data_IF_998231733187
#
_entry.id   IF_998231733187
#
_cell.length_a   1.000
_cell.length_b   1.000
_cell.length_c   1.000
_cell.angle_alpha   90.00
_cell.angle_beta   90.00
_cell.angle_gamma   90.00
#
_symmetry.space_group_name_H-M   'P 1'
#
loop_
_entity.id
_entity.type
_entity.pdbx_description
1 polymer ?
2 non-polymer ?
3 water ?
#
# COMPACT_ATOMS: atom_id res chain seq x y z
N UNK A 6 23.40 -12.39 -1.83
CA UNK A 6 22.78 -12.36 -0.51
C UNK A 6 22.91 -11.01 0.19
N UNK A 7 24.15 -10.61 0.50
CA UNK A 7 24.28 -9.44 1.34
C UNK A 7 23.95 -8.14 0.60
N UNK A 8 23.84 -8.17 -0.72
CA UNK A 8 23.22 -7.02 -1.37
C UNK A 8 21.70 -7.11 -1.33
N UNK A 9 21.16 -8.31 -1.17
CA UNK A 9 19.72 -8.43 -0.95
C UNK A 9 19.36 -7.89 0.43
N UNK A 10 20.03 -8.41 1.44
CA UNK A 10 19.90 -7.91 2.80
C UNK A 10 19.91 -6.39 2.83
N UNK A 11 20.94 -5.77 2.25
CA UNK A 11 21.03 -4.32 2.30
C UNK A 11 19.84 -3.66 1.61
N UNK A 12 19.34 -4.29 0.54
CA UNK A 12 18.19 -3.72 -0.17
C UNK A 12 16.91 -3.94 0.60
N UNK A 13 16.73 -5.14 1.16
CA UNK A 13 15.59 -5.36 2.04
C UNK A 13 15.62 -4.38 3.21
N UNK A 14 16.80 -4.18 3.77
CA UNK A 14 16.93 -3.26 4.88
C UNK A 14 16.55 -1.85 4.49
N UNK A 15 16.97 -1.42 3.30
CA UNK A 15 16.64 -0.07 2.87
C UNK A 15 15.14 0.11 2.72
N UNK A 16 14.46 -0.90 2.17
CA UNK A 16 13.04 -0.77 1.89
C UNK A 16 12.24 -0.78 3.18
N UNK A 17 12.68 -1.55 4.17
CA UNK A 17 12.04 -1.50 5.48
C UNK A 17 12.19 -0.14 6.11
N UNK A 18 13.38 0.46 5.97
CA UNK A 18 13.65 1.77 6.58
C UNK A 18 12.74 2.85 5.99
N UNK A 19 12.77 2.99 4.66
CA UNK A 19 11.92 3.96 3.97
C UNK A 19 10.46 3.63 4.18
N UNK A 20 10.12 2.35 4.27
CA UNK A 20 8.74 1.97 4.52
C UNK A 20 8.30 2.34 5.91
N UNK A 21 9.19 2.21 6.88
CA UNK A 21 8.86 2.62 8.26
C UNK A 21 8.77 4.13 8.36
N UNK A 22 9.72 4.85 7.76
CA UNK A 22 9.69 6.31 7.79
C UNK A 22 8.43 6.87 7.15
N UNK A 23 7.90 6.19 6.13
CA UNK A 23 6.63 6.62 5.53
C UNK A 23 5.52 6.54 6.56
N UNK A 24 5.37 5.38 7.20
CA UNK A 24 4.36 5.25 8.25
C UNK A 24 4.58 6.30 9.33
N UNK A 25 5.82 6.44 9.81
CA UNK A 25 6.15 7.47 10.79
C UNK A 25 5.71 8.84 10.29
N UNK A 26 6.10 9.18 9.05
CA UNK A 26 5.77 10.49 8.51
C UNK A 26 4.28 10.69 8.40
N UNK A 27 3.53 9.64 8.07
CA UNK A 27 2.09 9.81 7.99
C UNK A 27 1.48 10.05 9.36
N UNK A 28 2.09 9.52 10.40
CA UNK A 28 1.54 9.65 11.75
C UNK A 28 1.83 11.03 12.30
N UNK A 29 3.09 11.46 12.18
CA UNK A 29 3.48 12.80 12.61
C UNK A 29 2.61 13.86 11.94
N UNK A 30 2.33 13.68 10.64
CA UNK A 30 1.58 14.66 9.87
C UNK A 30 0.18 14.88 10.43
N UNK A 31 -0.55 13.79 10.68
CA UNK A 31 -1.90 13.92 11.21
C UNK A 31 -1.88 14.21 12.72
N UNK A 32 -0.88 13.72 13.45
CA UNK A 32 -0.88 13.93 14.89
C UNK A 32 -0.24 15.25 15.31
N UNK A 33 0.75 15.75 14.58
CA UNK A 33 1.45 16.98 14.93
C UNK A 33 1.12 18.15 14.02
N UNK A 34 0.71 17.91 12.77
CA UNK A 34 0.38 18.99 11.83
C UNK A 34 -1.11 19.17 11.60
N UNK A 35 -1.86 18.07 11.59
CA UNK A 35 -3.29 18.09 11.46
C UNK A 35 -3.93 17.96 12.85
N UNK A 36 -5.19 17.57 12.88
CA UNK A 36 -6.00 17.55 14.09
C UNK A 36 -5.78 16.32 14.95
N UNK A 37 -5.27 15.23 14.37
CA UNK A 37 -5.08 13.99 15.08
C UNK A 37 -6.04 12.91 14.61
N UNK A 38 -6.14 11.86 15.41
CA UNK A 38 -6.88 10.65 15.08
C UNK A 38 -8.05 10.45 16.04
N UNK A 39 -9.12 9.86 15.51
CA UNK A 39 -10.34 9.59 16.27
C UNK A 39 -11.44 9.01 15.41
N UNK A 40 -12.42 8.34 16.00
CA UNK A 40 -13.51 7.79 15.20
C UNK A 40 -14.78 8.61 15.34
N UNK A 41 -14.63 9.89 15.69
CA UNK A 41 -15.32 10.96 14.99
C UNK A 41 -14.85 12.32 15.44
N UNK A 42 -14.10 12.95 14.55
CA UNK A 42 -13.49 14.26 14.71
C UNK A 42 -14.16 15.47 14.11
N UNK A 43 -14.67 15.43 12.86
CA UNK A 43 -14.66 14.27 11.98
C UNK A 43 -13.40 14.24 11.13
N UNK A 44 -12.69 15.37 11.06
CA UNK A 44 -11.36 15.36 10.48
C UNK A 44 -10.40 14.45 11.23
N UNK A 45 -10.67 14.16 12.51
CA UNK A 45 -9.95 13.11 13.22
C UNK A 45 -10.25 11.75 12.64
N UNK A 46 -11.41 11.60 12.00
CA UNK A 46 -11.73 10.37 11.29
C UNK A 46 -11.08 10.33 9.92
N UNK A 47 -11.27 11.40 9.14
CA UNK A 47 -10.65 11.43 7.81
C UNK A 47 -9.19 11.05 7.88
N UNK A 48 -8.49 11.52 8.92
CA UNK A 48 -7.05 11.31 9.01
C UNK A 48 -6.68 9.84 9.10
N UNK A 49 -7.63 8.96 9.41
CA UNK A 49 -7.32 7.53 9.37
C UNK A 49 -7.06 7.08 7.95
N UNK A 50 -7.62 7.79 6.98
CA UNK A 50 -7.53 7.46 5.56
C UNK A 50 -6.07 7.46 5.12
N UNK A 51 -5.36 8.58 5.15
CA UNK A 51 -3.96 8.50 4.71
C UNK A 51 -3.11 7.57 5.59
N UNK A 52 -3.31 7.64 6.91
CA UNK A 52 -2.53 6.81 7.83
C UNK A 52 -2.69 5.34 7.49
N UNK A 53 -3.94 4.87 7.41
CA UNK A 53 -4.14 3.46 7.11
C UNK A 53 -3.76 3.11 5.67
N UNK A 54 -3.89 4.05 4.74
CA UNK A 54 -3.52 3.71 3.37
C UNK A 54 -2.01 3.52 3.25
N UNK A 55 -1.22 4.47 3.77
CA UNK A 55 0.23 4.32 3.79
C UNK A 55 0.62 3.02 4.51
N UNK A 56 0.03 2.78 5.68
CA UNK A 56 0.47 1.67 6.53
C UNK A 56 0.14 0.31 5.91
N UNK A 57 -1.09 0.12 5.49
CA UNK A 57 -1.45 -1.18 4.95
C UNK A 57 -1.29 -1.29 3.45
N UNK A 58 -1.84 -0.32 2.72
CA UNK A 58 -1.91 -0.46 1.27
C UNK A 58 -0.56 -0.23 0.61
N UNK A 59 0.29 0.61 1.17
CA UNK A 59 1.62 0.84 0.63
C UNK A 59 2.68 0.00 1.34
N UNK A 60 2.70 0.05 2.68
CA UNK A 60 3.79 -0.60 3.42
C UNK A 60 3.58 -2.12 3.56
N UNK A 61 2.48 -2.54 4.18
CA UNK A 61 2.25 -3.97 4.37
C UNK A 61 2.13 -4.67 3.01
N UNK A 62 1.44 -4.04 2.06
CA UNK A 62 1.37 -4.61 0.72
C UNK A 62 2.74 -4.66 0.07
N UNK A 63 3.60 -3.67 0.36
CA UNK A 63 4.94 -3.70 -0.18
C UNK A 63 5.72 -4.90 0.30
N UNK A 64 5.45 -5.32 1.54
CA UNK A 64 6.18 -6.42 2.14
C UNK A 64 5.61 -7.76 1.71
N UNK A 65 4.29 -7.88 1.67
CA UNK A 65 3.65 -9.08 1.12
C UNK A 65 4.15 -9.40 -0.29
N UNK A 66 4.46 -8.37 -1.08
CA UNK A 66 4.87 -8.61 -2.47
C UNK A 66 6.26 -9.24 -2.54
N UNK A 67 7.10 -9.00 -1.53
CA UNK A 67 8.47 -9.52 -1.52
C UNK A 67 8.64 -10.66 -0.53
N UNK A 68 7.56 -11.18 0.04
CA UNK A 68 7.69 -12.15 1.12
C UNK A 68 8.31 -13.44 0.61
N UNK A 69 8.04 -13.84 -0.64
CA UNK A 69 8.59 -15.09 -1.15
C UNK A 69 10.09 -15.02 -1.43
N UNK A 70 10.65 -13.81 -1.53
CA UNK A 70 12.05 -13.62 -1.88
C UNK A 70 12.97 -13.49 -0.67
N UNK A 71 12.46 -13.58 0.55
CA UNK A 71 13.34 -13.63 1.69
C UNK A 71 14.11 -14.94 1.71
N UNK A 72 15.44 -14.93 1.51
CA UNK A 72 16.16 -16.21 1.40
C UNK A 72 16.04 -17.08 2.65
N UNK A 73 15.78 -16.51 3.83
CA UNK A 73 15.52 -17.38 4.98
C UNK A 73 14.28 -18.22 4.81
N UNK A 74 13.52 -18.00 3.74
CA UNK A 74 12.28 -18.72 3.54
C UNK A 74 12.39 -19.77 2.43
N UNK A 75 13.52 -19.88 1.75
CA UNK A 75 13.54 -20.66 0.52
C UNK A 75 13.34 -22.15 0.79
N UNK A 76 14.03 -22.70 1.76
CA UNK A 76 13.69 -24.06 2.18
C UNK A 76 12.73 -24.02 3.37
N UNK A 77 11.73 -23.15 3.26
CA UNK A 77 10.54 -23.19 4.10
C UNK A 77 9.43 -23.88 3.31
N UNK A 78 8.31 -24.12 3.98
CA UNK A 78 7.16 -24.69 3.29
C UNK A 78 6.55 -23.67 2.34
N UNK A 79 6.30 -24.09 1.10
CA UNK A 79 5.66 -23.23 0.11
C UNK A 79 4.22 -22.92 0.50
N UNK A 80 3.52 -23.91 1.06
CA UNK A 80 2.20 -23.64 1.62
C UNK A 80 2.29 -22.61 2.74
N UNK A 81 3.36 -22.65 3.53
CA UNK A 81 3.52 -21.66 4.60
C UNK A 81 3.79 -20.28 4.04
N UNK A 82 4.71 -20.17 3.08
CA UNK A 82 4.97 -18.86 2.48
C UNK A 82 3.80 -18.36 1.62
N UNK A 83 3.02 -19.26 1.03
CA UNK A 83 1.73 -18.84 0.48
C UNK A 83 0.82 -18.27 1.56
N UNK A 84 0.91 -18.81 2.79
CA UNK A 84 0.05 -18.34 3.86
C UNK A 84 0.48 -16.97 4.36
N UNK A 85 1.78 -16.72 4.49
CA UNK A 85 2.21 -15.39 4.90
C UNK A 85 1.85 -14.36 3.83
N UNK A 86 2.05 -14.71 2.56
CA UNK A 86 1.67 -13.85 1.44
C UNK A 86 0.18 -13.54 1.48
N UNK A 87 -0.65 -14.58 1.41
CA UNK A 87 -2.09 -14.42 1.54
C UNK A 87 -2.44 -13.57 2.76
N UNK A 88 -1.86 -13.88 3.92
CA UNK A 88 -2.28 -13.23 5.14
C UNK A 88 -1.84 -11.78 5.20
N UNK A 89 -0.61 -11.50 4.76
CA UNK A 89 -0.12 -10.12 4.75
C UNK A 89 -0.93 -9.24 3.79
N UNK A 90 -1.39 -9.81 2.68
CA UNK A 90 -2.26 -9.10 1.75
C UNK A 90 -3.65 -8.91 2.32
N UNK A 91 -4.14 -9.90 3.09
CA UNK A 91 -5.46 -9.74 3.68
C UNK A 91 -5.48 -8.63 4.71
N UNK A 92 -4.40 -8.48 5.49
CA UNK A 92 -4.34 -7.39 6.49
C UNK A 92 -4.41 -6.04 5.80
N UNK A 93 -3.72 -5.88 4.67
CA UNK A 93 -3.78 -4.63 3.94
C UNK A 93 -5.14 -4.41 3.27
N UNK A 94 -5.83 -5.48 2.89
CA UNK A 94 -7.18 -5.32 2.37
C UNK A 94 -8.12 -4.80 3.45
N UNK A 95 -8.01 -5.35 4.67
CA UNK A 95 -8.82 -4.87 5.80
C UNK A 95 -8.53 -3.40 6.11
N UNK A 96 -7.26 -3.05 6.29
CA UNK A 96 -6.91 -1.68 6.62
C UNK A 96 -7.36 -0.70 5.53
N UNK A 97 -7.21 -1.08 4.25
CA UNK A 97 -7.63 -0.21 3.15
C UNK A 97 -9.15 -0.03 3.12
N UNK A 98 -9.89 -1.11 3.36
CA UNK A 98 -11.34 -0.98 3.44
C UNK A 98 -11.71 -0.05 4.57
N UNK A 99 -11.17 -0.30 5.77
CA UNK A 99 -11.38 0.59 6.90
C UNK A 99 -11.03 2.01 6.52
N UNK A 100 -9.88 2.16 5.83
CA UNK A 100 -9.44 3.48 5.39
C UNK A 100 -10.48 4.17 4.53
N UNK A 101 -11.15 3.41 3.65
CA UNK A 101 -12.15 4.01 2.77
C UNK A 101 -13.43 4.32 3.54
N UNK A 102 -13.79 3.49 4.53
CA UNK A 102 -14.94 3.77 5.38
C UNK A 102 -14.74 5.06 6.15
N UNK A 103 -13.49 5.46 6.38
CA UNK A 103 -13.22 6.69 7.11
C UNK A 103 -13.63 7.91 6.31
N UNK A 104 -13.24 7.96 5.03
CA UNK A 104 -13.59 9.12 4.20
C UNK A 104 -15.09 9.17 3.95
N UNK A 105 -15.71 8.03 3.66
CA UNK A 105 -17.15 8.04 3.40
C UNK A 105 -17.91 8.52 4.62
N UNK A 106 -17.51 8.08 5.83
CA UNK A 106 -18.19 8.53 7.05
C UNK A 106 -17.88 9.98 7.38
N UNK A 107 -16.67 10.46 7.08
CA UNK A 107 -16.42 11.88 7.24
C UNK A 107 -17.20 12.69 6.22
N UNK A 108 -17.29 12.19 4.99
CA UNK A 108 -18.00 12.93 3.95
C UNK A 108 -19.49 12.97 4.23
N UNK A 109 -20.09 11.81 4.52
CA UNK A 109 -21.53 11.76 4.69
C UNK A 109 -22.00 12.53 5.91
N UNK A 110 -21.23 12.46 7.01
CA UNK A 110 -21.54 13.22 8.20
C UNK A 110 -21.42 14.72 7.95
N UNK A 111 -20.47 15.12 7.10
CA UNK A 111 -20.22 16.53 6.82
C UNK A 111 -20.82 17.01 5.50
N UNK A 112 -21.63 16.18 4.84
CA UNK A 112 -22.23 16.53 3.55
C UNK A 112 -21.18 17.05 2.57
N UNK A 113 -20.20 16.22 2.29
CA UNK A 113 -19.26 16.48 1.19
C UNK A 113 -19.58 15.51 0.07
N UNK A 114 -19.24 15.90 -1.15
CA UNK A 114 -19.47 15.04 -2.31
C UNK A 114 -18.50 13.86 -2.31
N UNK A 115 -18.93 12.76 -2.90
CA UNK A 115 -18.16 11.52 -3.01
C UNK A 115 -17.88 11.16 -4.47
N UNK A 116 -16.68 10.65 -4.71
CA UNK A 116 -16.32 9.95 -5.95
C UNK A 116 -16.32 10.88 -7.16
N UNK A 117 -16.08 12.17 -6.94
CA UNK A 117 -15.92 13.08 -8.07
C UNK A 117 -14.48 13.19 -8.55
N UNK A 118 -13.51 12.78 -7.75
CA UNK A 118 -12.12 13.05 -8.10
C UNK A 118 -11.50 11.87 -8.86
N UNK A 119 -10.45 12.20 -9.61
CA UNK A 119 -9.62 11.18 -10.23
C UNK A 119 -8.91 10.33 -9.18
N UNK A 120 -8.58 10.93 -8.04
CA UNK A 120 -7.98 10.18 -6.95
C UNK A 120 -8.90 9.05 -6.53
N UNK A 121 -10.18 9.36 -6.29
CA UNK A 121 -11.15 8.37 -5.81
C UNK A 121 -11.52 7.35 -6.89
N UNK A 122 -11.55 7.76 -8.16
CA UNK A 122 -11.82 6.82 -9.24
C UNK A 122 -10.71 5.79 -9.33
N UNK A 123 -9.48 6.27 -9.56
CA UNK A 123 -8.32 5.38 -9.58
C UNK A 123 -8.27 4.55 -8.30
N UNK A 124 -8.44 5.20 -7.15
CA UNK A 124 -8.31 4.49 -5.89
C UNK A 124 -9.35 3.42 -5.70
N UNK A 125 -10.62 3.75 -5.95
CA UNK A 125 -11.67 2.75 -5.78
C UNK A 125 -11.45 1.56 -6.71
N UNK A 126 -10.86 1.78 -7.89
CA UNK A 126 -10.58 0.65 -8.79
C UNK A 126 -9.42 -0.18 -8.25
N UNK A 127 -8.36 0.50 -7.80
CA UNK A 127 -7.28 -0.17 -7.07
C UNK A 127 -7.83 -1.09 -6.00
N UNK A 128 -8.76 -0.58 -5.18
CA UNK A 128 -9.29 -1.36 -4.07
C UNK A 128 -10.05 -2.56 -4.60
N UNK A 129 -10.88 -2.35 -5.62
CA UNK A 129 -11.68 -3.44 -6.16
C UNK A 129 -10.79 -4.47 -6.86
N UNK A 130 -9.87 -3.99 -7.70
CA UNK A 130 -8.86 -4.89 -8.26
C UNK A 130 -8.08 -5.64 -7.17
N UNK A 131 -7.78 -4.98 -6.06
CA UNK A 131 -7.04 -5.64 -4.98
C UNK A 131 -7.83 -6.82 -4.42
N UNK A 132 -9.10 -6.59 -4.10
CA UNK A 132 -9.90 -7.67 -3.51
C UNK A 132 -10.08 -8.82 -4.49
N UNK A 133 -10.23 -8.51 -5.78
CA UNK A 133 -10.34 -9.54 -6.80
C UNK A 133 -9.05 -10.32 -6.95
N UNK A 134 -7.90 -9.64 -6.90
CA UNK A 134 -6.64 -10.38 -6.89
C UNK A 134 -6.55 -11.26 -5.65
N UNK A 135 -7.06 -10.78 -4.52
CA UNK A 135 -7.00 -11.56 -3.29
C UNK A 135 -7.96 -12.75 -3.35
N UNK A 136 -9.18 -12.55 -3.84
CA UNK A 136 -10.12 -13.66 -3.93
C UNK A 136 -9.67 -14.68 -4.97
N UNK A 137 -9.24 -14.20 -6.15
CA UNK A 137 -8.76 -15.11 -7.18
C UNK A 137 -7.50 -15.83 -6.72
N UNK A 138 -6.58 -15.11 -6.10
CA UNK A 138 -5.36 -15.74 -5.62
C UNK A 138 -5.63 -16.80 -4.56
N UNK A 139 -6.68 -16.61 -3.76
CA UNK A 139 -6.98 -17.55 -2.70
C UNK A 139 -7.52 -18.85 -3.27
N UNK A 140 -8.43 -18.77 -4.23
CA UNK A 140 -9.04 -19.98 -4.76
C UNK A 140 -8.15 -20.71 -5.76
N UNK A 141 -7.21 -20.03 -6.38
CA UNK A 141 -6.38 -20.70 -7.38
C UNK A 141 -5.07 -21.19 -6.79
N UNK A 142 -4.40 -20.39 -5.94
CA UNK A 142 -3.02 -20.69 -5.54
C UNK A 142 -2.83 -21.16 -4.10
N UNK A 143 -3.74 -20.83 -3.19
CA UNK A 143 -3.75 -21.41 -1.85
C UNK A 143 -4.59 -22.68 -1.86
N UNK A 144 -5.90 -22.54 -2.08
CA UNK A 144 -6.90 -23.59 -2.25
C UNK A 144 -6.44 -24.71 -3.19
N UNK A 145 -6.96 -25.95 -3.02
CA UNK A 145 -6.32 -27.11 -3.66
C UNK A 145 -6.91 -27.55 -4.99
N UNK A 146 -8.23 -27.40 -5.19
CA UNK A 146 -8.83 -28.02 -6.39
C UNK A 146 -8.45 -27.31 -7.71
N UNK A 147 -7.51 -26.38 -7.83
CA UNK A 147 -7.57 -25.80 -9.17
C UNK A 147 -6.65 -26.57 -10.12
N UNK A 148 -7.09 -26.73 -11.38
CA UNK A 148 -6.26 -27.42 -12.37
C UNK A 148 -4.90 -26.76 -12.49
N UNK A 149 -3.85 -27.60 -12.45
CA UNK A 149 -2.49 -27.11 -12.53
C UNK A 149 -2.22 -26.36 -13.83
N UNK A 150 -3.05 -26.59 -14.86
CA UNK A 150 -2.97 -25.78 -16.08
C UNK A 150 -3.49 -24.36 -15.84
N UNK A 151 -4.59 -24.23 -15.10
CA UNK A 151 -5.09 -22.91 -14.74
C UNK A 151 -4.12 -22.17 -13.83
N UNK A 152 -3.37 -22.89 -13.00
CA UNK A 152 -2.24 -22.30 -12.30
C UNK A 152 -1.24 -21.71 -13.26
N UNK A 153 -0.95 -22.45 -14.34
CA UNK A 153 0.20 -22.12 -15.19
C UNK A 153 0.02 -20.78 -15.86
N UNK A 154 -1.18 -20.48 -16.33
CA UNK A 154 -1.36 -19.24 -17.07
C UNK A 154 -2.12 -18.17 -16.31
N UNK A 155 -2.64 -18.45 -15.11
CA UNK A 155 -3.03 -17.35 -14.25
C UNK A 155 -1.81 -16.71 -13.60
N UNK A 156 -0.74 -17.47 -13.40
CA UNK A 156 0.40 -16.93 -12.67
C UNK A 156 1.02 -15.69 -13.32
N UNK A 157 1.23 -15.62 -14.65
CA UNK A 157 1.80 -14.38 -15.20
C UNK A 157 0.91 -13.18 -15.03
N UNK A 158 -0.41 -13.38 -15.10
CA UNK A 158 -1.35 -12.29 -14.87
C UNK A 158 -1.29 -11.84 -13.42
N UNK A 159 -1.17 -12.79 -12.49
CA UNK A 159 -1.20 -12.49 -11.07
C UNK A 159 0.03 -11.72 -10.64
N UNK A 160 1.20 -12.06 -11.20
CA UNK A 160 2.41 -11.34 -10.83
C UNK A 160 2.36 -9.94 -11.40
N UNK A 161 2.02 -9.83 -12.68
CA UNK A 161 1.86 -8.53 -13.32
C UNK A 161 0.83 -7.67 -12.60
N UNK A 162 -0.35 -8.23 -12.32
CA UNK A 162 -1.42 -7.45 -11.72
C UNK A 162 -1.04 -6.91 -10.35
N UNK A 163 -0.30 -7.71 -9.57
CA UNK A 163 0.11 -7.25 -8.25
C UNK A 163 1.09 -6.08 -8.32
N UNK A 164 2.03 -6.14 -9.26
CA UNK A 164 2.95 -5.01 -9.43
C UNK A 164 2.18 -3.78 -9.91
N UNK A 165 1.20 -3.99 -10.80
CA UNK A 165 0.47 -2.89 -11.41
C UNK A 165 -0.53 -2.29 -10.43
N UNK A 166 -1.17 -3.12 -9.59
CA UNK A 166 -1.99 -2.57 -8.50
C UNK A 166 -1.11 -1.80 -7.52
N UNK A 167 0.03 -2.36 -7.15
CA UNK A 167 0.92 -1.70 -6.19
C UNK A 167 1.41 -0.37 -6.73
N UNK A 168 1.74 -0.30 -8.01
CA UNK A 168 2.12 0.98 -8.60
C UNK A 168 0.98 1.97 -8.60
N UNK A 169 -0.25 1.49 -8.83
CA UNK A 169 -1.38 2.41 -8.93
C UNK A 169 -1.77 2.94 -7.56
N UNK A 170 -1.55 2.15 -6.52
CA UNK A 170 -1.76 2.63 -5.16
C UNK A 170 -0.81 3.78 -4.84
N UNK A 171 0.45 3.65 -5.23
CA UNK A 171 1.42 4.72 -4.99
C UNK A 171 1.01 5.99 -5.71
N UNK A 172 0.54 5.85 -6.96
CA UNK A 172 0.11 7.01 -7.72
C UNK A 172 -1.15 7.64 -7.13
N UNK A 173 -2.04 6.82 -6.56
CA UNK A 173 -3.21 7.34 -5.86
C UNK A 173 -2.81 8.05 -4.58
N UNK A 174 -1.78 7.55 -3.88
CA UNK A 174 -1.35 8.16 -2.62
C UNK A 174 -0.83 9.57 -2.84
N UNK A 175 0.07 9.73 -3.81
CA UNK A 175 0.59 11.04 -4.15
C UNK A 175 -0.48 11.96 -4.69
N UNK A 176 -1.56 11.41 -5.26
CA UNK A 176 -2.68 12.27 -5.61
C UNK A 176 -3.42 12.70 -4.36
N UNK A 177 -3.61 11.77 -3.42
CA UNK A 177 -4.28 12.13 -2.19
C UNK A 177 -3.51 13.13 -1.34
N UNK A 178 -2.18 12.99 -1.27
CA UNK A 178 -1.37 14.01 -0.62
C UNK A 178 -1.55 15.36 -1.29
N UNK A 179 -1.58 15.38 -2.62
CA UNK A 179 -1.74 16.61 -3.40
C UNK A 179 -3.05 17.30 -3.10
N UNK A 180 -4.15 16.54 -3.17
CA UNK A 180 -5.45 17.12 -2.85
C UNK A 180 -5.46 17.70 -1.46
N UNK A 181 -5.05 16.90 -0.47
CA UNK A 181 -5.17 17.26 0.94
C UNK A 181 -4.28 18.43 1.31
N UNK A 182 -3.07 18.48 0.76
CA UNK A 182 -2.24 19.67 0.91
C UNK A 182 -2.91 20.91 0.32
N UNK A 183 -3.44 20.81 -0.91
CA UNK A 183 -4.09 21.96 -1.54
C UNK A 183 -5.32 22.39 -0.76
N UNK A 184 -6.22 21.44 -0.42
CA UNK A 184 -7.41 21.79 0.35
C UNK A 184 -7.03 22.47 1.68
N UNK A 185 -5.98 21.98 2.32
CA UNK A 185 -5.69 22.39 3.69
C UNK A 185 -4.79 23.62 3.76
N UNK A 186 -3.69 23.64 3.02
CA UNK A 186 -2.71 24.71 3.18
C UNK A 186 -3.24 25.96 2.46
N UNK A 187 -4.31 26.51 3.01
CA UNK A 187 -4.90 27.72 2.46
C UNK A 187 -4.22 28.98 3.01
N UNK A 188 -3.80 28.98 4.27
CA UNK A 188 -3.24 30.21 4.86
C UNK A 188 -2.44 29.96 6.13
N UNK A 189 -1.10 29.90 6.07
CA UNK A 189 -0.14 30.04 4.95
C UNK A 189 -0.46 29.12 3.78
N UNK A 190 -0.40 29.65 2.57
CA UNK A 190 -0.77 28.85 1.41
C UNK A 190 0.31 27.82 1.09
N UNK A 191 -0.12 26.68 0.53
CA UNK A 191 0.81 25.65 0.07
C UNK A 191 1.99 26.27 -0.68
N UNK A 192 1.70 27.22 -1.57
CA UNK A 192 2.72 27.81 -2.43
C UNK A 192 3.74 28.65 -1.66
N UNK A 193 3.48 28.95 -0.39
CA UNK A 193 4.42 29.70 0.44
C UNK A 193 5.45 28.83 1.12
N UNK A 194 5.58 27.58 0.69
CA UNK A 194 6.54 26.64 1.27
C UNK A 194 6.41 26.47 2.77
N UNK A 195 5.22 26.24 3.32
CA UNK A 195 5.10 26.06 4.77
C UNK A 195 5.72 24.75 5.20
N UNK A 196 5.99 24.59 6.51
CA UNK A 196 6.63 23.35 6.96
C UNK A 196 5.80 22.10 6.69
N UNK A 197 4.48 22.15 6.93
CA UNK A 197 3.65 20.99 6.57
C UNK A 197 3.83 20.64 5.11
N UNK A 198 3.98 21.66 4.25
CA UNK A 198 4.15 21.42 2.82
C UNK A 198 5.46 20.72 2.47
N UNK A 199 6.57 21.22 3.02
CA UNK A 199 7.86 20.54 2.85
C UNK A 199 7.82 19.14 3.48
N UNK A 200 7.20 19.02 4.66
CA UNK A 200 7.16 17.73 5.32
C UNK A 200 6.40 16.70 4.50
N UNK A 201 5.21 17.05 4.02
CA UNK A 201 4.40 16.06 3.32
C UNK A 201 4.88 15.82 1.89
N UNK A 202 5.54 16.78 1.26
CA UNK A 202 6.24 16.47 0.02
C UNK A 202 7.30 15.43 0.24
N UNK A 203 7.96 15.47 1.41
CA UNK A 203 8.99 14.50 1.75
C UNK A 203 8.40 13.14 2.04
N UNK A 204 7.21 13.11 2.66
CA UNK A 204 6.46 11.86 2.76
C UNK A 204 6.13 11.31 1.37
N UNK A 205 5.75 12.20 0.45
CA UNK A 205 5.52 11.76 -0.94
C UNK A 205 6.74 11.11 -1.54
N UNK A 206 7.90 11.77 -1.46
CA UNK A 206 9.14 11.18 -1.96
C UNK A 206 9.47 9.85 -1.27
N UNK A 207 9.20 9.73 0.03
CA UNK A 207 9.53 8.47 0.71
C UNK A 207 8.71 7.32 0.17
N UNK A 208 7.41 7.56 -0.04
CA UNK A 208 6.52 6.56 -0.64
C UNK A 208 7.00 6.19 -2.04
N UNK A 209 7.49 7.19 -2.78
CA UNK A 209 8.14 6.94 -4.06
C UNK A 209 9.31 5.97 -3.90
N UNK A 210 10.34 6.38 -3.15
CA UNK A 210 11.56 5.57 -3.00
C UNK A 210 11.22 4.17 -2.52
N UNK A 211 10.21 4.03 -1.67
CA UNK A 211 9.80 2.69 -1.24
C UNK A 211 9.34 1.83 -2.41
N UNK A 212 8.46 2.37 -3.25
CA UNK A 212 8.04 1.62 -4.42
C UNK A 212 9.20 1.23 -5.32
N UNK A 213 10.11 2.18 -5.57
CA UNK A 213 11.23 1.87 -6.45
C UNK A 213 12.04 0.73 -5.88
N UNK A 214 12.21 0.72 -4.55
CA UNK A 214 12.93 -0.36 -3.87
C UNK A 214 12.17 -1.68 -3.97
N UNK A 215 10.86 -1.66 -3.70
CA UNK A 215 10.11 -2.90 -3.76
C UNK A 215 10.14 -3.45 -5.18
N UNK A 216 10.09 -2.57 -6.17
CA UNK A 216 10.13 -3.01 -7.56
C UNK A 216 11.49 -3.58 -7.93
N UNK A 217 12.56 -3.03 -7.35
CA UNK A 217 13.89 -3.59 -7.61
C UNK A 217 14.01 -4.99 -7.04
N UNK A 218 13.70 -5.16 -5.75
CA UNK A 218 13.74 -6.49 -5.15
C UNK A 218 12.94 -7.47 -6.00
N UNK A 219 11.71 -7.09 -6.35
CA UNK A 219 10.77 -8.07 -6.92
C UNK A 219 11.04 -8.41 -8.39
N UNK A 220 11.96 -7.71 -9.05
CA UNK A 220 12.29 -8.06 -10.43
C UNK A 220 13.71 -8.58 -10.61
N UNK A 221 14.40 -8.88 -9.53
CA UNK A 221 15.69 -9.58 -9.63
C UNK A 221 15.45 -11.07 -9.85
N UNK A 222 15.74 -11.62 -11.04
CA UNK A 222 15.50 -13.05 -11.26
C UNK A 222 16.36 -13.94 -10.38
N UNK A 223 17.50 -13.43 -9.92
CA UNK A 223 18.36 -14.13 -8.99
C UNK A 223 17.78 -14.24 -7.58
N UNK A 224 16.63 -13.62 -7.33
CA UNK A 224 16.02 -13.57 -6.01
C UNK A 224 14.66 -14.21 -5.99
N UNK A 225 14.19 -14.68 -7.12
CA UNK A 225 12.96 -15.48 -7.16
C UNK A 225 13.11 -16.65 -6.19
N UNK A 226 12.04 -16.92 -5.44
CA UNK A 226 11.95 -18.16 -4.70
C UNK A 226 12.25 -19.34 -5.63
N UNK A 227 13.24 -20.18 -5.31
CA UNK A 227 13.63 -21.23 -6.27
C UNK A 227 12.49 -22.22 -6.47
N UNK A 228 12.13 -22.41 -7.74
CA UNK A 228 10.99 -23.24 -8.14
C UNK A 228 10.98 -24.58 -7.42
N UNK A 229 9.77 -25.03 -7.09
CA UNK A 229 9.54 -26.25 -6.34
C UNK A 229 9.84 -27.49 -7.20
N UNK A 230 10.04 -28.66 -6.58
CA UNK A 230 10.01 -29.90 -7.36
C UNK A 230 8.71 -30.08 -8.15
#
# INVERSE_FOLDING_TARGET
>A
MAMEGYWRFLALLGSALLVGFLSVIFALVWVLHYREGLGWDGSALEFNWHPVLMVTGFVFIQGIAIIVYRLPWTWKCSKLLMKSIHAGLNAVAAILAIISVVAVFENHNVNNIANMYSLHSWVGLIAVICYLLQLLSGFSVFLLPWAPLSLRAFLMPIHVYSGIVIFGTVIATALMGLTEKLIFSLRDPAYSTFPPEGVFVNTLGLLILVFGALIFWIVTRPQWKRPKEPNSTILHPNGGTEQGARGSMPAYSGNNMDKSDSELNSEVAARKRNLALDEAGQRSTMVELVPR
#
